data_IF_561477702365
#
_entry.id   IF_561477702365
#
_cell.length_a   1.000
_cell.length_b   1.000
_cell.length_c   1.000
_cell.angle_alpha   90.00
_cell.angle_beta   90.00
_cell.angle_gamma   90.00
#
_symmetry.space_group_name_H-M   'P 1'
#
loop_
_entity.id
_entity.type
_entity.pdbx_description
1 polymer ?
#
# COMPACT_ATOMS: atom_id res chain seq x y z
N UNK A 1 -24.35 12.50 20.57
CA UNK A 1 -24.14 11.28 19.34
C UNK A 1 -24.45 9.83 19.43
N UNK A 2 -25.38 9.53 20.12
CA UNK A 2 -25.66 8.12 20.74
C UNK A 2 -26.69 7.51 19.89
N UNK A 3 -27.56 8.15 19.24
CA UNK A 3 -28.53 7.43 18.90
C UNK A 3 -29.18 6.70 17.85
N UNK A 4 -28.02 6.69 17.12
CA UNK A 4 -27.73 6.20 15.61
C UNK A 4 -27.03 4.60 15.91
N UNK A 5 -26.33 4.22 16.63
CA UNK A 5 -25.66 3.04 16.42
C UNK A 5 -26.52 2.08 17.20
N UNK A 6 -27.61 2.23 18.12
CA UNK A 6 -29.13 1.46 18.79
C UNK A 6 -29.64 0.52 17.15
N UNK A 7 -30.54 1.54 16.56
CA UNK A 7 -30.73 0.98 15.93
C UNK A 7 -30.10 0.45 14.19
N UNK A 8 -29.27 0.58 13.88
CA UNK A 8 -28.56 -0.40 13.19
C UNK A 8 -28.00 -1.55 13.28
N UNK A 9 -27.85 -1.62 14.64
CA UNK A 9 -27.66 -3.24 14.84
C UNK A 9 -28.96 -3.97 15.26
N UNK A 10 -29.86 -3.41 15.82
CA UNK A 10 -31.20 -4.13 15.35
C UNK A 10 -31.60 -4.61 14.49
N UNK A 11 -31.33 -3.28 13.45
CA UNK A 11 -31.69 -3.57 12.10
C UNK A 11 -30.84 -5.14 11.26
N UNK A 12 -29.70 -4.74 12.03
CA UNK A 12 -28.91 -6.06 10.94
C UNK A 12 -29.11 -7.59 11.35
N UNK A 13 -29.65 -7.57 13.08
CA UNK A 13 -30.08 -8.41 13.61
C UNK A 13 -31.80 -9.14 12.90
N UNK A 14 -32.45 -7.93 13.31
CA UNK A 14 -33.31 -8.64 12.55
C UNK A 14 -33.40 -9.05 10.80
N UNK A 15 -32.79 -8.64 9.72
CA UNK A 15 -32.26 -8.91 8.59
C UNK A 15 -31.76 -10.26 8.83
N UNK A 16 -30.70 -10.50 9.68
CA UNK A 16 -30.53 -12.31 9.91
C UNK A 16 -31.06 -13.15 10.25
N UNK A 17 -32.13 -12.59 11.32
CA UNK A 17 -32.93 -13.46 11.37
C UNK A 17 -33.94 -13.54 10.39
N UNK A 18 -34.70 -12.78 9.65
CA UNK A 18 -35.29 -12.75 8.66
C UNK A 18 -34.96 -14.03 7.11
N UNK A 19 -33.38 -13.48 7.03
CA UNK A 19 -32.41 -14.85 6.18
C UNK A 19 -32.93 -15.88 6.63
N UNK A 20 -32.50 -16.29 8.06
CA UNK A 20 -32.60 -17.47 8.66
C UNK A 20 -33.98 -18.20 8.61
N UNK A 21 -35.19 -17.76 8.31
CA UNK A 21 -36.60 -17.95 8.64
C UNK A 21 -36.77 -18.35 7.20
N UNK A 22 -36.54 -17.31 6.09
CA UNK A 22 -36.59 -17.58 4.62
C UNK A 22 -36.32 -18.66 3.90
N UNK A 23 -34.73 -19.49 4.74
CA UNK A 23 -34.19 -20.67 4.57
C UNK A 23 -35.11 -21.67 4.55
N UNK A 24 -36.17 -21.85 5.31
CA UNK A 24 -37.17 -22.86 5.47
C UNK A 24 -38.04 -22.72 4.14
N UNK A 25 -37.98 -22.11 3.42
CA UNK A 25 -38.98 -21.39 2.07
C UNK A 25 -40.35 -20.64 2.52
N UNK A 26 -40.22 -20.41 3.14
CA UNK A 26 -41.36 -19.10 3.74
C UNK A 26 -41.36 -17.83 3.04
N UNK A 27 -42.05 -17.56 0.97
CA UNK A 27 -42.01 -17.14 0.67
C UNK A 27 -42.36 -15.31 1.74
N UNK A 28 -43.36 -15.65 2.64
CA UNK A 28 -43.32 -14.06 3.43
C UNK A 28 -42.04 -13.67 3.96
N UNK A 29 -41.29 -14.59 4.29
CA UNK A 29 -40.36 -14.54 4.94
C UNK A 29 -39.20 -14.12 4.07
N UNK A 30 -39.13 -14.70 3.13
CA UNK A 30 -38.21 -14.20 1.78
C UNK A 30 -38.45 -12.97 1.48
N UNK A 31 -39.73 -12.34 1.11
CA UNK A 31 -40.23 -10.90 1.16
C UNK A 31 -39.85 -9.75 1.99
N UNK A 32 -39.96 -10.41 3.30
CA UNK A 32 -39.56 -9.58 4.78
C UNK A 32 -37.92 -9.23 4.07
N UNK A 33 -37.14 -10.78 4.21
CA UNK A 33 -35.39 -10.85 4.21
C UNK A 33 -35.37 -9.65 2.99
N UNK A 34 -36.31 -9.38 2.03
CA UNK A 34 -36.04 -8.36 0.63
C UNK A 34 -36.15 -7.05 1.47
N UNK A 35 -37.28 -6.89 2.04
CA UNK A 35 -37.10 -5.23 2.79
C UNK A 35 -36.15 -4.93 3.27
N UNK A 36 -36.20 -5.58 4.40
CA UNK A 36 -35.22 -5.47 5.47
C UNK A 36 -33.42 -5.42 4.35
N UNK A 37 -33.32 -6.05 3.32
CA UNK A 37 -32.08 -6.05 3.27
C UNK A 37 -31.99 -4.68 2.23
N UNK A 38 -33.42 -4.11 1.61
CA UNK A 38 -33.37 -2.89 0.94
C UNK A 38 -33.27 -1.59 2.24
N UNK A 39 -33.49 -1.69 3.51
CA UNK A 39 -32.99 -0.99 4.16
C UNK A 39 -31.54 -0.57 4.96
N UNK A 40 -31.38 -2.06 5.02
CA UNK A 40 -29.97 -2.08 5.62
C UNK A 40 -28.91 -1.08 5.20
N UNK A 41 -28.16 -0.77 6.01
CA UNK A 41 -26.68 0.20 6.49
C UNK A 41 -25.93 -0.57 5.60
N UNK A 42 -24.33 0.26 4.95
CA UNK A 42 -23.26 -0.34 4.18
C UNK A 42 -23.23 -1.60 5.06
N UNK A 43 -23.02 -1.36 6.40
CA UNK A 43 -22.41 -2.38 7.12
C UNK A 43 -23.08 -3.57 7.22
N UNK A 44 -24.28 -3.63 7.15
CA UNK A 44 -25.03 -4.78 7.30
C UNK A 44 -25.17 -5.60 5.87
N UNK A 45 -25.48 -4.70 4.94
CA UNK A 45 -24.95 -4.91 3.08
C UNK A 45 -24.12 -6.07 3.16
N UNK A 46 -22.64 -5.81 3.59
CA UNK A 46 -21.58 -6.61 3.37
C UNK A 46 -21.54 -7.64 4.83
N UNK A 47 -22.33 -7.32 5.38
CA UNK A 47 -22.25 -8.76 6.50
C UNK A 47 -23.01 -9.85 6.02
N UNK A 48 -24.41 -9.63 5.25
CA UNK A 48 -24.83 -10.39 5.02
C UNK A 48 -25.19 -10.81 3.24
N UNK A 49 -24.81 -10.22 3.08
CA UNK A 49 -25.19 -10.37 0.81
C UNK A 49 -25.02 -11.47 0.31
N UNK A 50 -23.99 -12.71 1.05
CA UNK A 50 -24.00 -13.71 0.94
C UNK A 50 -25.15 -14.85 1.17
N UNK A 51 -25.57 -14.70 2.58
CA UNK A 51 -26.54 -15.11 3.26
C UNK A 51 -27.54 -15.11 3.14
N UNK A 52 -28.17 -13.77 2.23
CA UNK A 52 -29.23 -13.20 1.18
C UNK A 52 -29.45 -13.64 -0.02
N UNK A 53 -27.93 -13.76 -0.91
CA UNK A 53 -28.56 -14.09 -2.08
C UNK A 53 -27.99 -15.80 -2.00
N UNK A 54 -27.94 -16.69 -1.09
CA UNK A 54 -28.16 -18.14 -1.08
C UNK A 54 -29.54 -18.20 -0.80
N UNK A 55 -30.34 -17.42 -0.79
CA UNK A 55 -32.14 -18.00 -0.86
C UNK A 55 -32.60 -17.70 -1.88
N UNK A 56 -32.15 -17.46 -3.44
CA UNK A 56 -32.15 -17.61 -4.80
C UNK A 56 -32.28 -16.38 -5.59
N UNK A 57 -32.04 -16.74 -6.43
CA UNK A 57 -31.55 -16.14 -7.90
C UNK A 57 -32.12 -14.87 -7.72
N UNK A 58 -33.13 -14.26 -7.86
CA UNK A 58 -33.72 -13.38 -7.69
C UNK A 58 -33.03 -12.66 -6.41
N UNK A 59 -32.76 -12.89 -5.49
CA UNK A 59 -32.20 -12.27 -4.41
C UNK A 59 -30.71 -12.25 -4.29
N UNK A 60 -29.93 -13.09 -5.06
CA UNK A 60 -28.51 -12.97 -5.73
C UNK A 60 -28.31 -11.53 -6.71
N UNK A 61 -29.71 -11.56 -7.37
CA UNK A 61 -29.81 -10.35 -8.36
C UNK A 61 -29.77 -8.58 -7.74
N UNK A 62 -30.92 -9.21 -6.75
CA UNK A 62 -30.86 -7.91 -5.95
C UNK A 62 -30.15 -7.38 -5.30
N UNK A 63 -29.11 -8.66 -4.29
CA UNK A 63 -27.98 -8.10 -3.57
C UNK A 63 -26.65 -7.87 -4.57
N UNK A 64 -26.52 -8.03 -5.84
CA UNK A 64 -25.34 -7.66 -6.51
C UNK A 64 -26.13 -5.95 -7.28
N UNK A 65 -27.29 -5.71 -7.71
CA UNK A 65 -27.52 -4.70 -8.34
C UNK A 65 -27.57 -3.41 -6.63
N UNK A 66 -27.65 -3.76 -5.42
CA UNK A 66 -27.70 -2.70 -4.46
C UNK A 66 -25.92 -3.03 -4.27
N UNK A 67 -25.14 -3.68 -4.34
CA UNK A 67 -23.83 -3.76 -4.22
C UNK A 67 -22.85 -3.02 -5.17
N UNK A 68 -23.80 -2.95 -6.48
CA UNK A 68 -23.35 -2.12 -7.56
C UNK A 68 -23.40 -0.57 -7.34
N UNK A 69 -24.69 -0.34 -7.19
CA UNK A 69 -24.97 0.95 -6.71
C UNK A 69 -24.67 1.82 -5.67
N UNK A 70 -24.52 1.07 -4.49
CA UNK A 70 -23.71 1.54 -3.41
C UNK A 70 -21.76 1.92 -3.81
N UNK A 71 -21.35 0.85 -4.56
CA UNK A 71 -20.27 1.06 -4.71
C UNK A 71 -20.08 1.96 -5.82
N UNK A 72 -20.97 2.55 -6.58
CA UNK A 72 -20.97 3.59 -7.55
C UNK A 72 -21.41 4.94 -6.74
N UNK A 73 -22.53 5.15 -5.88
CA UNK A 73 -22.72 6.19 -4.94
C UNK A 73 -21.53 6.14 -3.77
N UNK A 74 -20.63 5.55 -3.37
CA UNK A 74 -19.38 6.12 -3.24
C UNK A 74 -18.54 7.82 -3.20
N UNK A 75 -19.32 8.53 -2.36
CA UNK A 75 -18.58 9.75 -3.12
C UNK A 75 -17.14 9.99 -2.15
N UNK A 76 -16.47 9.26 -1.63
CA UNK A 76 -15.17 9.36 -0.80
C UNK A 76 -14.15 8.70 -0.10
N UNK A 77 -15.06 7.14 -0.51
CA UNK A 77 -14.92 6.10 0.54
C UNK A 77 -13.99 5.27 -0.30
N UNK A 78 -12.58 4.63 -1.12
CA UNK A 78 -12.35 4.23 -2.23
C UNK A 78 -12.23 2.55 -1.18
N UNK A 79 -12.31 2.56 0.01
CA UNK A 79 -12.27 0.75 0.86
C UNK A 79 -13.61 0.80 0.62
N UNK A 80 -14.62 1.75 0.88
CA UNK A 80 -15.97 1.10 0.75
C UNK A 80 -16.44 0.82 -0.98
N UNK A 81 -16.57 1.67 -1.51
CA UNK A 81 -16.40 0.75 -2.82
C UNK A 81 -15.83 -0.30 -3.41
N UNK A 82 -14.58 -0.49 -2.54
CA UNK A 82 -13.65 -1.62 -2.98
C UNK A 82 -14.44 -3.33 -2.45
N UNK A 83 -14.52 -2.66 -1.19
CA UNK A 83 -15.59 -3.95 0.04
C UNK A 83 -16.45 -4.00 -0.84
N UNK A 84 -17.29 -3.64 -1.92
CA UNK A 84 -18.58 -3.74 -2.42
C UNK A 84 -18.36 -3.99 -3.49
N UNK A 85 -17.28 -3.91 -4.41
CA UNK A 85 -16.85 -5.08 -5.39
C UNK A 85 -16.17 -6.26 -5.26
N UNK A 86 -15.63 -6.22 -4.20
CA UNK A 86 -14.96 -7.41 -3.98
C UNK A 86 -16.22 -8.49 -3.49
N UNK A 87 -17.85 -8.58 -2.38
CA UNK A 87 -18.73 -8.81 -2.12
C UNK A 87 -19.53 -8.74 -3.27
N UNK A 88 -19.52 -7.93 -4.35
CA UNK A 88 -20.11 -8.60 -5.99
C UNK A 88 -19.47 -9.35 -6.79
N UNK A 89 -18.47 -10.18 -6.82
CA UNK A 89 -17.19 -10.33 -7.38
C UNK A 89 -17.60 -11.78 -6.33
N UNK A 90 -17.80 -12.15 -4.94
CA UNK A 90 -17.95 -12.91 -4.48
C UNK A 90 -19.38 -13.84 -4.56
N UNK A 91 -20.61 -12.68 -5.71
CA UNK A 91 -22.51 -13.55 -5.84
C UNK A 91 -21.88 -14.49 -6.92
N UNK A 92 -20.64 -14.71 -7.43
CA UNK A 92 -20.52 -15.54 -8.71
C UNK A 92 -20.92 -14.99 -10.45
N UNK A 93 -20.16 -15.70 -11.32
CA UNK A 93 -19.65 -14.92 -12.49
C UNK A 93 -20.86 -14.44 -13.23
N UNK A 94 -22.15 -14.59 -12.86
CA UNK A 94 -23.70 -14.29 -13.68
C UNK A 94 -23.41 -12.99 -12.69
N UNK A 95 -22.65 -12.14 -12.36
CA UNK A 95 -22.42 -11.06 -11.88
C UNK A 95 -21.65 -10.17 -12.42
N UNK A 96 -20.56 -10.54 -12.96
CA UNK A 96 -19.24 -9.96 -14.01
C UNK A 96 -19.80 -8.80 -14.64
N UNK A 97 -20.92 -8.98 -15.30
CA UNK A 97 -21.19 -7.24 -16.34
C UNK A 97 -21.16 -6.70 -15.03
N UNK A 98 -22.38 -6.89 -14.11
CA UNK A 98 -22.42 -6.07 -13.30
C UNK A 98 -21.20 -5.00 -12.30
N UNK A 99 -20.79 -5.56 -12.20
CA UNK A 99 -19.08 -6.18 -11.59
C UNK A 99 -18.39 -4.67 -12.44
N UNK A 100 -18.21 -5.29 -14.09
CA UNK A 100 -17.58 -4.72 -14.66
C UNK A 100 -18.10 -2.97 -15.06
N UNK A 101 -19.55 -2.84 -14.93
CA UNK A 101 -20.32 -1.95 -15.18
C UNK A 101 -19.58 -0.95 -14.16
N UNK A 102 -19.70 -1.36 -12.42
CA UNK A 102 -19.56 -0.41 -11.22
C UNK A 102 -18.01 -0.27 -11.44
N UNK A 103 -16.84 -0.92 -12.32
CA UNK A 103 -15.65 -0.54 -12.38
C UNK A 103 -15.24 0.47 -13.41
N UNK A 104 -16.06 0.19 -14.69
CA UNK A 104 -16.23 1.22 -15.64
C UNK A 104 -16.46 2.83 -14.86
N UNK A 105 -17.60 2.67 -14.32
CA UNK A 105 -18.32 4.04 -13.62
C UNK A 105 -17.15 4.88 -13.02
N UNK A 106 -16.94 4.26 -11.62
CA UNK A 106 -16.04 4.47 -11.31
C UNK A 106 -14.38 4.95 -11.75
N UNK A 107 -13.90 4.74 -12.52
CA UNK A 107 -12.63 4.67 -13.14
C UNK A 107 -13.18 5.73 -14.37
N UNK A 108 -14.01 6.14 -14.85
CA UNK A 108 -15.10 7.24 -15.37
C UNK A 108 -14.71 8.51 -14.41
N UNK A 109 -15.58 8.36 -13.44
CA UNK A 109 -15.83 9.45 -12.03
C UNK A 109 -14.42 9.33 -11.62
N UNK A 110 -13.54 8.85 -11.46
CA UNK A 110 -12.51 9.55 -10.88
C UNK A 110 -11.22 9.87 -11.59
N UNK A 111 -11.61 9.26 -12.86
CA UNK A 111 -10.63 10.23 -13.79
C UNK A 111 -9.86 11.51 -13.82
N UNK A 112 -8.84 11.46 -13.26
CA UNK A 112 -7.66 12.98 -13.00
C UNK A 112 -7.72 13.10 -11.50
N UNK A 113 -8.59 12.03 -10.40
CA UNK A 113 -8.74 12.20 -8.62
C UNK A 113 -7.69 11.59 -8.54
N UNK A 114 -6.57 11.78 -7.25
CA UNK A 114 -5.60 11.28 -7.10
C UNK A 114 -5.95 9.89 -6.71
N UNK A 115 -7.61 9.95 -5.74
CA UNK A 115 -8.40 8.81 -5.33
C UNK A 115 -8.50 7.90 -6.75
N UNK A 116 -8.73 8.12 -7.88
CA UNK A 116 -8.75 7.00 -8.51
C UNK A 116 -7.90 5.70 -8.81
N UNK A 117 -6.80 6.19 -8.22
CA UNK A 117 -5.23 5.24 -8.33
C UNK A 117 -5.79 4.22 -7.25
N UNK A 118 -6.68 4.60 -6.17
CA UNK A 118 -7.04 3.63 -5.19
C UNK A 118 -7.75 3.12 -4.82
N UNK A 119 -9.04 2.87 -6.07
CA UNK A 119 -9.98 1.81 -5.79
C UNK A 119 -9.52 0.65 -6.67
N UNK A 120 -8.53 0.69 -8.08
CA UNK A 120 -8.26 -0.29 -8.56
C UNK A 120 -6.99 -1.36 -8.35
N UNK A 121 -6.62 -0.94 -7.17
CA UNK A 121 -5.76 -2.13 -6.50
C UNK A 121 -6.55 -3.58 -5.87
N UNK A 122 -7.88 -3.31 -5.26
CA UNK A 122 -8.51 -4.23 -4.33
C UNK A 122 -9.14 -4.81 -4.35
N UNK A 123 -9.15 -5.63 -5.70
CA UNK A 123 -9.38 -7.04 -6.04
C UNK A 123 -8.73 -8.23 -4.77
N UNK A 124 -9.76 -8.92 -4.51
CA UNK A 124 -9.60 -9.99 -2.64
C UNK A 124 -8.23 -10.46 -3.08
N UNK A 125 -7.74 -10.47 -2.75
CA UNK A 125 -6.01 -11.19 -1.88
C UNK A 125 -6.25 -12.19 -1.00
N UNK A 126 -5.40 -13.14 -0.98
CA UNK A 126 -4.84 -13.93 -2.18
C UNK A 126 -5.38 -14.06 -3.49
N UNK A 127 -4.94 -13.60 -4.72
CA UNK A 127 -5.57 -13.76 -5.72
C UNK A 127 -6.15 -15.91 -6.07
N UNK A 128 -5.32 -16.10 -5.26
CA UNK A 128 -5.89 -17.70 -4.95
C UNK A 128 -6.99 -17.71 -4.35
N UNK A 129 -7.59 -17.06 -3.72
CA UNK A 129 -8.89 -17.02 -2.72
C UNK A 129 -10.43 -16.51 -3.95
N UNK A 130 -10.19 -16.01 -5.31
CA UNK A 130 -10.84 -15.26 -6.14
C UNK A 130 -11.13 -16.75 -6.88
N UNK A 131 -12.63 -16.80 -6.79
CA UNK A 131 -13.16 -18.46 -8.12
C UNK A 131 -12.64 -17.92 -9.39
N UNK A 132 -12.46 -19.37 -9.46
CA UNK A 132 -12.07 -19.63 -10.91
C UNK A 132 -12.64 -18.55 -12.35
N UNK A 133 -13.40 -19.07 -12.16
CA UNK A 133 -14.13 -17.61 -13.19
C UNK A 133 -14.03 -16.47 -12.90
N UNK A 134 -13.11 -15.66 -12.07
CA UNK A 134 -13.21 -14.36 -12.04
C UNK A 134 -11.73 -14.44 -12.16
N UNK A 135 -11.05 -14.87 -11.81
CA UNK A 135 -9.07 -14.93 -11.68
C UNK A 135 -8.62 -14.24 -12.93
N UNK A 136 -9.10 -14.48 -14.13
CA UNK A 136 -8.57 -14.05 -15.61
C UNK A 136 -9.04 -11.95 -15.14
N UNK A 137 -10.79 -11.76 -14.99
CA UNK A 137 -10.93 -10.56 -14.65
C UNK A 137 -10.21 -9.56 -13.51
N UNK A 138 -9.99 -10.80 -12.72
CA UNK A 138 -9.16 -9.86 -11.61
C UNK A 138 -7.74 -9.25 -11.75
N UNK A 139 -7.17 -10.68 -12.53
CA UNK A 139 -5.92 -10.25 -12.90
C UNK A 139 -5.47 -9.32 -13.56
N UNK A 140 -6.21 -9.15 -15.07
CA UNK A 140 -6.68 -8.39 -15.89
C UNK A 140 -6.80 -6.85 -15.14
N UNK A 141 -7.51 -6.14 -14.18
CA UNK A 141 -7.32 -5.41 -13.48
C UNK A 141 -6.44 -4.73 -12.81
N UNK A 142 -5.63 -6.01 -12.15
CA UNK A 142 -4.47 -6.08 -11.74
C UNK A 142 -3.17 -5.49 -12.61
N UNK A 143 -3.41 -5.96 -13.47
CA UNK A 143 -2.14 -5.48 -15.00
C UNK A 143 -3.17 -4.21 -14.94
N UNK A 144 -4.05 -3.97 -15.26
CA UNK A 144 -4.05 -2.31 -15.19
C UNK A 144 -3.79 -1.27 -14.43
N UNK A 145 -3.93 -1.78 -13.17
CA UNK A 145 -3.67 -0.62 -11.78
C UNK A 145 -2.22 -0.74 -12.07
N UNK A 146 -1.44 -2.03 -12.08
CA UNK A 146 0.35 -1.94 -12.54
C UNK A 146 0.86 -0.45 -13.47
N UNK A 147 -0.32 -0.61 -14.66
CA UNK A 147 0.27 0.56 -15.43
C UNK A 147 0.45 1.72 -14.96
N UNK A 148 -1.73 2.09 -14.68
CA UNK A 148 -2.06 3.29 -13.96
C UNK A 148 -1.22 4.17 -13.00
N UNK A 149 -0.55 2.80 -11.89
CA UNK A 149 -0.15 3.41 -11.28
C UNK A 149 0.98 2.63 -10.00
N UNK A 150 2.47 2.62 -10.94
CA UNK A 150 3.97 1.08 -10.90
C UNK A 150 4.19 1.87 -9.23
N UNK A 151 3.66 2.57 -8.61
CA UNK A 151 4.73 2.86 -7.46
C UNK A 151 3.66 2.08 -6.62
N UNK A 152 2.81 1.87 -6.92
CA UNK A 152 1.81 1.35 -5.35
C UNK A 152 2.07 -0.49 -5.64
N UNK A 153 1.66 -0.77 -7.20
CA UNK A 153 1.88 -2.46 -7.21
C UNK A 153 3.46 -2.75 -7.47
N UNK A 154 4.52 -1.89 -8.03
CA UNK A 154 5.54 -2.71 -7.94
C UNK A 154 6.21 -3.05 -6.90
N UNK A 155 6.91 -4.46 -6.59
CA UNK A 155 7.57 -4.88 -5.30
C UNK A 155 8.97 -3.61 -5.05
N UNK A 156 9.32 -3.14 -4.13
CA UNK A 156 10.09 -2.43 -3.82
C UNK A 156 11.27 -3.41 -3.88
N UNK A 157 12.48 -3.18 -3.82
CA UNK A 157 13.39 -4.09 -3.91
C UNK A 157 14.00 -4.94 -2.85
N UNK A 158 13.75 -4.83 -2.12
CA UNK A 158 14.24 -5.34 -0.51
C UNK A 158 13.62 -6.70 -0.36
N UNK A 159 14.16 -7.44 -0.78
CA UNK A 159 13.96 -9.01 -0.16
C UNK A 159 13.94 -8.83 1.30
N UNK A 160 13.01 -9.31 1.88
CA UNK A 160 12.89 -9.69 3.17
C UNK A 160 12.10 -8.57 4.06
N UNK A 161 11.26 -7.88 3.90
CA UNK A 161 10.48 -6.83 4.99
C UNK A 161 8.92 -7.09 4.32
N UNK A 162 8.49 -7.15 4.96
CA UNK A 162 6.28 -7.36 4.79
C UNK A 162 6.02 -6.86 3.27
N UNK A 163 6.01 -7.20 2.42
CA UNK A 163 4.71 -6.75 1.21
C UNK A 163 3.92 -6.08 2.10
N UNK A 164 3.54 -4.81 1.23
CA UNK A 164 2.23 -4.48 0.78
C UNK A 164 1.52 -5.33 0.64
N UNK A 165 0.36 -4.99 0.82
CA UNK A 165 -0.43 -6.06 0.23
C UNK A 165 -0.83 -5.62 -1.13
N UNK A 166 -0.69 -4.82 -1.69
CA UNK A 166 -0.84 -4.35 -3.00
C UNK A 166 0.61 -4.57 -4.09
N UNK A 167 1.71 -4.63 -3.17
CA UNK A 167 2.83 -5.36 -3.95
C UNK A 167 3.14 -6.98 -4.29
N UNK A 168 2.16 -7.18 -3.68
CA UNK A 168 1.93 -8.75 -4.39
C UNK A 168 1.26 -9.08 -5.67
N UNK A 169 0.74 -8.42 -5.97
CA UNK A 169 0.30 -8.30 -7.70
C UNK A 169 1.25 -8.74 -8.19
N UNK A 170 3.23 -8.82 -8.33
CA UNK A 170 3.88 -9.64 -9.17
C UNK A 170 3.99 -10.50 -8.94
N UNK A 171 4.42 -10.63 -7.73
CA UNK A 171 4.40 -12.05 -6.77
C UNK A 171 3.11 -13.23 -7.23
N UNK A 172 1.58 -13.02 -6.96
CA UNK A 172 0.79 -13.74 -7.25
C UNK A 172 0.42 -13.73 -8.65
N UNK A 173 0.69 -13.19 -9.73
CA UNK A 173 0.53 -13.03 -11.08
C UNK A 173 1.58 -14.48 -11.55
N UNK A 174 2.87 -13.71 -11.13
CA UNK A 174 4.30 -14.31 -11.17
C UNK A 174 4.04 -15.83 -10.97
N UNK A 175 3.18 -16.06 -9.91
CA UNK A 175 2.55 -17.88 -9.48
C UNK A 175 1.42 -18.29 -10.00
N UNK A 176 0.50 -17.11 -11.21
CA UNK A 176 -0.61 -17.71 -11.53
C UNK A 176 -0.43 -18.85 -13.13
N UNK A 177 -1.27 -18.71 -13.94
CA UNK A 177 -1.24 -19.14 -15.27
C UNK A 177 0.08 -18.68 -15.88
N UNK A 178 0.16 -19.50 -17.61
CA UNK A 178 1.01 -19.31 -18.13
C UNK A 178 0.68 -17.71 -18.85
N UNK A 179 -0.51 -17.70 -19.13
CA UNK A 179 -0.86 -16.28 -19.60
C UNK A 179 -1.08 -15.33 -18.97
N UNK A 180 -1.24 -15.37 -17.30
CA UNK A 180 -0.91 -14.65 -16.66
C UNK A 180 0.31 -14.09 -16.21
N UNK A 181 1.74 -14.99 -16.62
CA UNK A 181 2.66 -14.83 -16.34
C UNK A 181 3.67 -13.83 -17.53
N UNK A 182 2.83 -14.17 -18.70
CA UNK A 182 3.37 -13.74 -20.16
C UNK A 182 2.75 -11.92 -20.24
N UNK A 183 1.11 -12.21 -19.82
CA UNK A 183 0.66 -10.68 -19.62
C UNK A 183 1.53 -9.98 -18.84
N UNK A 184 1.86 -10.17 -17.50
CA UNK A 184 2.92 -9.11 -16.69
C UNK A 184 3.84 -8.98 -16.98
N UNK A 185 4.96 -10.18 -17.70
CA UNK A 185 5.85 -9.73 -18.31
C UNK A 185 5.85 -8.71 -19.89
N UNK A 186 4.88 -8.76 -20.08
CA UNK A 186 4.61 -7.43 -21.17
C UNK A 186 4.53 -6.50 -20.74
N UNK A 187 3.37 -6.43 -19.83
CA UNK A 187 3.13 -5.02 -18.54
C UNK A 187 4.83 -4.35 -18.31
N UNK A 188 5.01 -5.32 -17.71
CA UNK A 188 6.77 -4.56 -16.61
C UNK A 188 7.19 -4.65 -17.91
N UNK A 189 7.35 -4.99 -19.17
CA UNK A 189 8.42 -4.46 -20.01
C UNK A 189 8.17 -3.41 -20.72
N UNK A 190 6.48 -3.13 -20.64
CA UNK A 190 6.22 -2.00 -21.02
C UNK A 190 6.50 -0.47 -20.09
N UNK A 191 6.45 -1.00 -18.46
CA UNK A 191 7.19 -0.08 -17.67
C UNK A 191 8.07 -0.03 -17.63
N UNK A 192 8.62 -0.24 -18.12
CA UNK A 192 10.77 0.02 -18.08
C UNK A 192 10.76 0.90 -19.87
N UNK A 193 9.57 0.86 -20.79
CA UNK A 193 9.94 1.70 -22.11
C UNK A 193 9.26 2.92 -21.68
N UNK A 194 8.49 3.11 -20.35
CA UNK A 194 7.88 4.47 -20.46
C UNK A 194 8.46 5.55 -19.85
N UNK A 195 7.99 6.32 -20.61
CA UNK A 195 9.40 8.06 -20.26
C UNK A 195 8.55 8.94 -19.47
N UNK A 196 6.99 8.42 -18.99
CA UNK A 196 6.47 9.08 -17.93
C UNK A 196 6.39 8.99 -16.58
N UNK A 197 7.20 7.89 -16.95
CA UNK A 197 7.88 6.81 -15.15
C UNK A 197 8.81 7.61 -14.54
N UNK A 198 9.59 7.49 -13.92
CA UNK A 198 10.45 8.18 -12.87
C UNK A 198 11.73 6.63 -13.41
N UNK A 199 13.21 7.22 -13.56
CA UNK A 199 13.93 5.88 -13.57
C UNK A 199 13.95 4.88 -12.47
N UNK A 200 13.63 5.04 -11.04
CA UNK A 200 13.21 4.04 -9.79
C UNK A 200 11.72 3.56 -10.20
N UNK A 201 11.03 4.18 -10.98
CA UNK A 201 9.51 3.05 -11.36
C UNK A 201 10.07 2.08 -12.22
N UNK A 202 10.81 2.69 -13.03
CA UNK A 202 11.15 1.50 -14.60
C UNK A 202 12.12 0.95 -13.76
N UNK A 203 13.21 1.22 -13.28
CA UNK A 203 14.12 0.39 -12.20
C UNK A 203 13.29 -1.01 -11.50
N UNK A 204 12.32 -0.49 -11.08
CA UNK A 204 11.41 -1.39 -10.02
C UNK A 204 10.76 -2.39 -11.00
N UNK A 205 10.55 -1.74 -12.07
CA UNK A 205 9.88 -2.73 -13.33
C UNK A 205 10.79 -3.87 -13.92
N UNK A 206 12.44 -3.83 -13.99
CA UNK A 206 13.62 -4.21 -14.67
C UNK A 206 13.55 -5.12 -12.88
N UNK A 207 13.82 -5.08 -11.96
CA UNK A 207 13.97 -6.22 -10.43
C UNK A 207 12.53 -6.78 -10.74
N UNK A 208 11.29 -6.27 -11.09
CA UNK A 208 10.04 -7.30 -11.05
C UNK A 208 11.02 -8.37 -12.02
N UNK A 209 10.81 -7.84 -13.49
CA UNK A 209 10.78 -8.53 -14.25
C UNK A 209 11.91 -9.53 -14.34
N UNK A 210 12.91 -9.72 -13.55
CA UNK A 210 14.66 -10.52 -13.17
C UNK A 210 13.98 -11.24 -12.78
N UNK A 211 13.23 -10.91 -11.67
CA UNK A 211 12.24 -11.89 -10.47
C UNK A 211 11.47 -13.11 -11.74
N UNK A 212 10.81 -12.73 -12.55
CA UNK A 212 9.80 -13.16 -13.45
C UNK A 212 10.66 -14.19 -14.66
N UNK A 213 11.67 -13.49 -14.94
CA UNK A 213 13.04 -14.31 -16.13
C UNK A 213 14.10 -13.10 -16.74
N UNK A 214 15.06 -14.17 -15.75
CA UNK A 214 15.96 -13.42 -16.01
C UNK A 214 16.41 -12.68 -16.41
N UNK A 215 16.47 -13.33 -17.83
CA UNK A 215 17.11 -12.64 -18.81
C UNK A 215 16.77 -11.92 -19.65
N UNK A 216 15.39 -11.45 -19.38
CA UNK A 216 14.20 -10.72 -20.25
C UNK A 216 14.73 -9.46 -19.21
N UNK A 217 15.00 -9.18 -17.83
CA UNK A 217 15.04 -8.44 -16.80
C UNK A 217 16.78 -7.72 -17.18
N UNK A 218 17.95 -8.31 -17.49
CA UNK A 218 18.80 -7.96 -17.94
C UNK A 218 18.94 -7.32 -18.92
N UNK A 219 18.07 -7.71 -19.67
CA UNK A 219 18.11 -6.78 -21.15
C UNK A 219 17.44 -5.60 -20.57
N UNK A 220 16.59 -5.56 -20.10
CA UNK A 220 15.73 -4.51 -19.64
C UNK A 220 16.73 -3.23 -18.99
N UNK A 221 17.48 -3.61 -18.33
CA UNK A 221 18.37 -3.47 -17.49
C UNK A 221 19.55 -2.58 -18.22
N UNK A 222 19.86 -3.88 -19.30
CA UNK A 222 20.95 -2.93 -20.29
C UNK A 222 20.70 -1.96 -21.48
N UNK A 223 19.09 -1.52 -21.51
CA UNK A 223 18.34 -0.97 -22.26
C UNK A 223 18.24 0.20 -21.52
N UNK A 224 18.00 0.48 -20.47
CA UNK A 224 18.33 1.46 -19.66
C UNK A 224 18.99 2.35 -19.62
N UNK A 225 20.76 1.47 -18.83
CA UNK A 225 21.54 1.68 -19.06
C UNK A 225 22.17 2.88 -20.21
N UNK A 226 21.68 1.88 -21.37
CA UNK A 226 22.34 2.36 -23.12
C UNK A 226 21.40 3.62 -23.11
N UNK A 227 19.98 3.92 -22.66
CA UNK A 227 19.14 5.24 -22.60
C UNK A 227 20.02 6.26 -21.76
N UNK A 228 21.08 6.28 -20.61
CA UNK A 228 21.63 7.02 -20.00
C UNK A 228 20.91 6.89 -18.56
N UNK A 229 19.90 6.07 -18.43
CA UNK A 229 19.01 6.03 -17.16
C UNK A 229 19.68 5.16 -16.33
N UNK A 230 20.57 6.05 -15.44
CA UNK A 230 21.08 5.29 -14.19
C UNK A 230 20.17 4.34 -13.24
N UNK A 231 20.64 3.64 -12.78
CA UNK A 231 19.50 2.35 -11.46
C UNK A 231 19.60 4.05 -10.15
N UNK A 232 19.09 3.91 -9.47
CA UNK A 232 18.66 5.33 -8.60
C UNK A 232 19.01 4.29 -7.22
N UNK A 233 19.45 3.15 -7.43
CA UNK A 233 20.01 2.53 -6.47
C UNK A 233 21.70 2.79 -6.03
N UNK A 234 22.14 4.21 -7.37
CA UNK A 234 23.68 4.99 -6.66
C UNK A 234 22.88 6.21 -7.90
N UNK A 235 22.89 7.25 -6.92
CA UNK A 235 24.61 7.26 -6.22
C UNK A 235 24.12 7.50 -4.48
N UNK A 236 25.68 6.72 -3.83
CA UNK A 236 25.60 6.81 -2.53
C UNK A 236 25.89 8.34 -2.22
N UNK A 237 25.19 8.43 -0.72
CA UNK A 237 25.69 9.76 -0.73
C UNK A 237 26.94 10.32 -0.81
N UNK A 238 27.32 12.00 -0.39
CA UNK A 238 28.45 12.31 -1.20
C UNK A 238 29.60 11.97 -0.27
N UNK A 239 30.52 11.61 -0.68
CA UNK A 239 31.40 10.40 0.35
C UNK A 239 32.26 11.19 1.44
N UNK A 240 32.33 12.88 1.25
CA UNK A 240 32.74 14.07 2.33
C UNK A 240 31.73 14.12 3.60
N UNK A 241 30.21 13.90 2.55
CA UNK A 241 28.96 14.14 3.81
C UNK A 241 29.03 12.72 4.86
N UNK A 242 29.10 11.64 4.20
CA UNK A 242 29.66 10.41 4.80
C UNK A 242 30.51 10.30 5.73
N UNK A 243 31.86 10.90 5.10
CA UNK A 243 32.79 10.57 6.22
C UNK A 243 32.53 11.62 7.49
N UNK A 244 31.81 13.03 7.18
CA UNK A 244 32.11 13.64 8.23
C UNK A 244 30.88 12.97 9.45
N UNK A 245 29.74 12.63 8.53
CA UNK A 245 28.84 11.57 9.16
C UNK A 245 29.07 10.79 10.58
N UNK A 246 30.48 9.99 9.78
CA UNK A 246 30.41 8.44 10.48
C UNK A 246 31.86 9.32 11.44
N UNK A 247 32.69 10.24 10.90
CA UNK A 247 33.59 10.97 12.57
C UNK A 247 33.14 11.25 13.63
N UNK A 248 31.25 12.00 13.53
CA UNK A 248 30.25 12.87 14.13
C UNK A 248 29.91 10.92 15.10
N UNK A 249 29.62 10.25 14.45
CA UNK A 249 29.18 9.40 15.16
C UNK A 249 29.90 8.50 16.17
N UNK A 250 31.23 8.17 15.48
CA UNK A 250 32.36 7.40 16.09
C UNK A 250 32.77 8.37 17.90
N UNK A 251 32.65 9.34 17.56
CA UNK A 251 32.60 10.22 18.80
C UNK A 251 31.45 10.04 19.82
N UNK A 252 30.33 9.95 19.22
CA UNK A 252 29.09 9.71 19.84
C UNK A 252 29.44 8.18 20.74
N UNK A 253 29.41 7.18 19.56
CA UNK A 253 29.31 5.60 20.29
C UNK A 253 30.76 5.72 20.84
N UNK A 254 31.79 6.58 21.03
CA UNK A 254 32.78 5.91 22.23
C UNK A 254 32.56 6.75 23.34
N UNK A 255 32.03 8.08 23.46
CA UNK A 255 31.37 8.82 24.50
C UNK A 255 30.39 7.79 25.62
N UNK A 256 29.44 7.35 24.17
CA UNK A 256 28.23 6.13 24.76
C UNK A 256 29.16 4.66 25.21
N UNK A 257 30.11 4.24 24.73
CA UNK A 257 30.62 2.86 25.38
C UNK A 257 31.48 3.61 26.45
N UNK A 258 31.66 4.50 26.81
CA UNK A 258 32.41 5.01 28.19
C UNK A 258 32.04 5.15 29.25
N UNK A 259 30.43 5.90 28.69
CA UNK A 259 29.84 6.77 29.70
C UNK A 259 28.26 6.25 30.49
N UNK A 260 28.17 5.15 28.91
CA UNK A 260 26.70 4.74 29.30
C UNK A 260 26.44 3.28 28.03
N UNK A 261 27.37 2.83 28.20
CA UNK A 261 27.58 1.25 27.60
C UNK A 261 25.99 0.52 27.13
N UNK A 262 25.50 0.44 28.16
CA UNK A 262 23.85 -0.10 27.67
C UNK A 262 23.11 0.54 26.70
N UNK A 263 23.14 1.92 26.15
CA UNK A 263 22.63 2.50 25.30
C UNK A 263 23.42 2.27 23.87
N UNK A 264 24.37 1.90 23.99
CA UNK A 264 24.63 1.27 22.23
C UNK A 264 23.95 0.08 21.66
N UNK A 265 22.85 -1.07 22.78
CA UNK A 265 22.37 -1.69 22.37
C UNK A 265 21.40 -1.17 21.86
N UNK A 266 20.59 -0.08 22.14
CA UNK A 266 19.92 0.81 21.84
C UNK A 266 19.79 1.53 20.24
N UNK A 267 20.86 1.44 19.46
CA UNK A 267 21.11 1.80 18.41
C UNK A 267 20.88 0.95 17.48
N UNK A 268 19.83 1.30 16.50
CA UNK A 268 19.78 -0.01 15.18
C UNK A 268 20.72 -0.21 14.52
N UNK A 269 20.19 -1.25 13.70
CA UNK A 269 21.09 -1.77 12.66
C UNK A 269 21.47 -0.20 11.51
N UNK A 270 22.58 -0.81 10.73
CA UNK A 270 22.45 0.39 9.36
C UNK A 270 21.40 -0.31 8.66
N UNK A 271 20.72 0.91 7.65
CA UNK A 271 19.87 0.89 6.93
C UNK A 271 20.69 0.52 5.80
N UNK A 272 20.28 -0.43 4.62
CA UNK A 272 20.26 -1.17 3.55
C UNK A 272 20.57 0.27 2.44
N UNK A 273 22.08 -0.15 1.77
CA UNK A 273 22.62 0.76 0.85
C UNK A 273 21.51 1.42 -0.08
N UNK A 274 20.28 0.53 -0.55
CA UNK A 274 19.42 0.34 -1.37
C UNK A 274 18.34 1.29 -0.87
N UNK A 275 17.54 0.96 0.41
CA UNK A 275 16.94 1.26 1.61
C UNK A 275 17.39 3.20 1.68
N UNK A 276 18.79 3.46 1.76
CA UNK A 276 19.27 4.43 1.72
C UNK A 276 19.17 5.37 0.83
N UNK A 277 19.42 4.51 -0.67
CA UNK A 277 19.02 5.46 -1.96
C UNK A 277 17.48 6.04 -2.17
N UNK A 278 16.54 5.13 -1.45
CA UNK A 278 15.19 5.64 -1.56
C UNK A 278 14.94 6.43 -0.96
N UNK A 279 15.37 6.33 0.38
CA UNK A 279 15.00 7.69 1.46
C UNK A 279 15.42 9.20 0.80
N UNK A 280 16.66 9.01 0.01
CA UNK A 280 17.30 10.13 -0.49
C UNK A 280 16.47 10.56 -1.89
N UNK A 281 16.01 9.72 -2.41
CA UNK A 281 14.98 9.99 -3.52
C UNK A 281 13.78 10.54 -3.60
N UNK A 282 13.14 9.35 -3.28
CA UNK A 282 11.70 9.46 -3.21
C UNK A 282 11.32 10.47 -1.55
N UNK A 283 11.97 10.51 -0.83
CA UNK A 283 11.39 11.08 0.53
C UNK A 283 12.21 12.49 0.17
N UNK A 284 13.08 12.87 -0.78
CA UNK A 284 13.73 14.09 -0.76
C UNK A 284 15.29 14.04 0.27
N UNK A 285 15.68 13.02 0.95
CA UNK A 285 16.09 12.96 2.28
C UNK A 285 17.43 13.29 2.00
N UNK A 286 18.21 14.39 3.10
CA UNK A 286 19.42 15.31 2.38
C UNK A 286 20.56 14.19 2.87
N UNK A 287 21.34 14.23 2.49
CA UNK A 287 22.80 13.44 2.18
C UNK A 287 23.09 13.21 3.49
N UNK A 288 23.34 14.41 4.68
CA UNK A 288 23.78 13.99 5.91
C UNK A 288 22.81 12.78 6.14
N UNK A 289 21.54 13.05 6.53
CA UNK A 289 20.77 12.38 7.36
C UNK A 289 20.69 11.14 6.67
N UNK A 290 20.80 10.86 5.21
CA UNK A 290 20.91 9.02 4.33
C UNK A 290 22.35 8.95 4.88
N UNK A 291 23.58 9.29 5.30
CA UNK A 291 24.42 8.86 5.79
C UNK A 291 24.59 8.19 7.07
N UNK A 292 23.83 8.99 7.98
CA UNK A 292 23.03 9.04 9.38
C UNK A 292 22.17 7.60 9.31
N UNK A 293 21.20 7.30 8.54
CA UNK A 293 20.42 6.13 8.51
C UNK A 293 21.49 4.76 7.87
N UNK A 294 22.50 5.02 6.86
CA UNK A 294 22.99 4.11 6.17
C UNK A 294 24.00 3.59 7.73
N UNK A 295 24.33 4.48 8.90
CA UNK A 295 25.33 3.96 9.94
C UNK A 295 24.26 3.27 11.24
N UNK A 296 23.04 4.06 11.68
CA UNK A 296 22.21 3.62 12.50
C UNK A 296 20.69 3.99 12.02
N UNK A 297 20.16 2.86 11.62
CA UNK A 297 17.93 2.96 11.33
C UNK A 297 17.42 3.91 12.14
N UNK A 298 18.18 3.74 13.69
CA UNK A 298 17.38 4.86 14.52
C UNK A 298 18.45 4.09 15.81
N UNK A 299 17.75 5.17 17.02
CA UNK A 299 18.32 5.15 17.78
C UNK A 299 17.33 5.24 19.51
N UNK A 300 17.01 4.34 20.17
CA UNK A 300 16.24 4.56 21.51
C UNK A 300 16.62 4.86 22.39
N UNK A 301 17.21 6.69 22.50
CA UNK A 301 17.82 7.04 23.62
C UNK A 301 17.21 7.41 24.71
N UNK A 302 15.98 7.66 24.49
CA UNK A 302 14.64 7.89 26.15
C UNK A 302 13.15 7.82 25.45
N UNK A 303 11.96 7.98 26.11
CA UNK A 303 10.88 6.74 26.04
C UNK A 303 10.10 7.46 24.17
N UNK A 304 10.72 8.04 24.24
CA UNK A 304 10.16 8.93 22.54
C UNK A 304 11.19 8.19 21.58
N UNK A 305 10.65 7.42 21.13
CA UNK A 305 11.09 6.63 19.52
C UNK A 305 11.18 7.41 18.33
N UNK A 306 12.65 7.80 17.70
CA UNK A 306 12.36 8.40 16.51
C UNK A 306 13.32 7.30 15.37
N UNK A 307 12.65 6.21 15.10
CA UNK A 307 12.70 5.44 14.22
C UNK A 307 12.41 5.51 12.93
N UNK A 308 13.19 5.55 11.73
CA UNK A 308 12.89 5.23 10.68
C UNK A 308 11.29 4.26 10.19
N UNK A 309 11.51 3.35 11.56
CA UNK A 309 10.32 2.46 11.49
C UNK A 309 8.77 3.84 11.96
N UNK A 310 9.17 4.82 12.71
CA UNK A 310 8.12 5.57 13.01
C UNK A 310 8.29 6.63 11.65
N UNK A 311 8.99 6.63 10.89
CA UNK A 311 8.86 8.16 9.61
C UNK A 311 7.96 6.96 9.16
N UNK A 312 8.40 5.91 8.81
CA UNK A 312 7.17 4.25 7.75
C UNK A 312 6.28 4.24 8.51
N UNK A 313 6.15 4.45 9.82
CA UNK A 313 4.97 4.55 10.80
C UNK A 313 3.92 5.19 10.50
N UNK A 314 4.45 6.38 10.03
CA UNK A 314 4.08 8.26 9.84
C UNK A 314 3.63 7.71 8.47
N UNK A 315 4.05 7.18 7.58
CA UNK A 315 3.71 7.06 6.24
C UNK A 315 2.62 5.60 6.43
N UNK A 316 2.48 5.03 7.11
CA UNK A 316 1.97 3.38 7.58
C UNK A 316 0.93 2.76 8.26
N UNK A 317 0.75 3.74 9.79
CA UNK A 317 -0.31 3.95 10.56
C UNK A 317 -1.20 5.36 9.91
N UNK A 318 -0.86 5.64 8.74
CA UNK A 318 -2.25 6.38 8.13
C UNK A 318 -3.56 5.70 8.34
N UNK A 319 -3.43 5.33 9.44
CA UNK A 319 -5.20 4.27 9.81
C UNK A 319 -4.97 4.66 10.87
N UNK A 320 -5.76 5.63 11.89
CA UNK A 320 -7.35 5.31 11.64
C UNK A 320 -8.11 6.65 12.53
N UNK A 321 -7.41 7.22 13.08
CA UNK A 321 -8.18 8.77 13.73
C UNK A 321 -7.55 10.62 13.26
N UNK A 322 -6.88 10.60 12.81
CA UNK A 322 -5.87 11.87 13.11
C UNK A 322 -5.98 12.56 12.02
N UNK A 323 -6.17 12.26 10.65
CA UNK A 323 -6.53 12.87 9.42
C UNK A 323 -7.92 13.96 9.11
N UNK A 324 -7.97 14.40 9.99
CA UNK A 324 -9.03 15.46 10.04
C UNK A 324 -8.30 16.85 10.33
N UNK A 325 -7.57 17.37 11.00
CA UNK A 325 -7.00 18.77 10.75
C UNK A 325 -5.19 18.69 10.41
N UNK A 326 -5.11 19.65 8.75
CA UNK A 326 -3.96 19.87 8.58
C UNK A 326 -3.55 18.93 7.85
N UNK A 327 -3.92 18.58 7.01
CA UNK A 327 -2.42 18.03 5.66
C UNK A 327 -1.73 19.01 5.13
N UNK A 328 -0.55 18.66 6.35
CA UNK A 328 0.88 19.88 5.93
C UNK A 328 1.63 18.75 5.94
N UNK A 329 2.61 18.36 4.86
CA UNK A 329 3.66 18.09 4.98
C UNK A 329 5.09 18.81 5.08
N UNK A 330 4.32 20.50 5.40
CA UNK A 330 5.53 21.41 5.51
C UNK A 330 6.29 21.65 6.32
N UNK A 331 6.74 20.51 7.47
CA UNK A 331 7.90 20.28 8.51
C UNK A 331 8.86 18.95 8.15
N UNK A 332 8.70 18.43 6.42
CA UNK A 332 9.50 17.56 6.55
C UNK A 332 10.86 18.66 5.69
N UNK A 333 10.73 19.26 4.59
CA UNK A 333 11.59 20.28 4.53
C UNK A 333 12.18 21.30 5.70
N UNK A 334 11.34 21.60 6.67
CA UNK A 334 11.91 22.36 7.71
C UNK A 334 12.94 21.50 8.86
N UNK A 335 13.07 20.51 8.68
CA UNK A 335 13.72 19.32 9.42
C UNK A 335 14.96 18.92 8.94
N UNK A 336 15.71 19.65 7.71
CA UNK A 336 17.30 20.11 7.34
C UNK A 336 17.46 19.92 5.99
N UNK A 337 17.48 21.73 6.18
CA UNK A 337 18.81 21.97 5.00
C UNK A 337 20.14 21.30 5.49
N UNK A 338 20.87 20.65 4.81
CA UNK A 338 21.88 19.26 4.51
C UNK A 338 23.26 20.37 5.73
N UNK A 339 23.52 21.18 5.78
CA UNK A 339 23.84 21.61 6.98
C UNK A 339 23.28 22.05 8.00
N UNK A 340 22.18 22.14 8.74
CA UNK A 340 21.74 22.45 9.71
C UNK A 340 21.86 21.21 10.76
N UNK A 341 21.29 19.99 10.04
CA UNK A 341 21.46 18.88 10.28
C UNK A 341 22.87 18.33 10.81
N UNK A 342 23.81 18.28 9.92
CA UNK A 342 25.06 17.93 10.08
C UNK A 342 25.83 18.94 11.14
N UNK A 343 25.57 20.28 11.54
CA UNK A 343 25.94 21.37 12.26
C UNK A 343 25.65 20.60 13.78
N UNK A 344 24.13 20.37 13.77
CA UNK A 344 23.76 19.61 15.22
C UNK A 344 24.21 18.58 15.71
N UNK A 345 24.05 17.47 14.85
CA UNK A 345 25.13 16.32 14.84
C UNK A 345 26.60 16.78 15.48
N UNK A 346 27.04 17.26 14.85
CA UNK A 346 28.18 17.86 15.24
C UNK A 346 28.67 18.48 16.60
N UNK A 347 28.20 19.39 16.58
CA UNK A 347 27.59 19.97 18.49
C UNK A 347 26.98 18.82 19.36
N UNK A 348 26.67 18.37 19.62
CA UNK A 348 26.04 17.40 20.37
C UNK A 348 27.19 16.06 20.46
N UNK A 349 28.08 16.23 19.11
CA UNK A 349 29.24 15.34 19.32
C UNK A 349 30.66 16.05 20.26
N UNK A 350 30.19 17.29 19.81
CA UNK A 350 31.21 18.23 20.84
C UNK A 350 30.84 18.33 22.35
N UNK A 351 29.74 18.45 22.66
CA UNK A 351 29.18 18.22 23.95
C UNK A 351 29.38 17.76 24.98
N UNK A 352 29.31 16.46 24.11
CA UNK A 352 30.12 14.78 24.23
C UNK A 352 31.32 14.97 25.01
N UNK A 353 32.14 15.38 23.97
CA UNK A 353 33.68 15.67 24.25
C UNK A 353 33.83 16.74 25.31
N UNK A 354 33.26 17.68 25.81
CA UNK A 354 33.46 18.81 26.67
C UNK A 354 33.30 18.32 28.07
N UNK A 355 32.46 16.75 28.23
CA UNK A 355 32.17 16.40 29.43
C UNK A 355 30.44 16.96 29.60
N UNK A 356 29.87 17.12 28.98
CA UNK A 356 28.48 17.38 28.99
C UNK A 356 27.84 16.50 29.54
N UNK A 357 27.50 16.04 30.57
CA UNK A 357 26.53 14.93 30.77
C UNK A 357 25.35 15.09 31.85
#
# INVERSE_FOLDING_TARGET
MRMGQGNAMEQRKALAEAIADARSGDPAATERAAGLFQETDYYGLVEHYLAYAGLGERQRDQAASRLAAHAQSCQFAPRTATRMLNALADLGPDQAPKLHQALAHLQQRWAGAPLARTCLGVFRRPLADVGAAFAPHVAGEALRSLRVDPDRFLPHRTDGFVMRREERVVVELAAGTTEQREQLAAALVELTHNQDLSPLQRHRAVSAMEHLDAAAGRDCAARLRAAGIEDPGDPMPDSVVVARVDAAWQRIEDAMRERSPHLLGELGPPLRPQDVAVCRQILGVPDAFAACLARHRYARLFPHELSYEDVRGMLGQVDEEWWQDDGDWGDLPELADDAAWLDRLHAYAEYLDSGGA
#
